data_IF_240173190717
#
_entry.id   IF_240173190717
#
_cell.length_a   1.000
_cell.length_b   1.000
_cell.length_c   1.000
_cell.angle_alpha   90.00
_cell.angle_beta   90.00
_cell.angle_gamma   90.00
#
_symmetry.space_group_name_H-M   'P 1'
#
loop_
_entity.id
_entity.type
_entity.pdbx_description
1 polymer ?
#
# COMPACT_ATOMS: atom_id res chain seq x y z
N UNK A 1 7.94 -9.05 1.01
CA UNK A 1 6.65 -7.56 1.31
C UNK A 1 6.20 -6.66 -0.24
N UNK A 2 8.03 -6.12 -0.33
CA UNK A 2 8.07 -5.31 -1.19
C UNK A 2 7.35 -5.63 -2.41
N UNK A 3 7.92 -6.78 -3.13
CA UNK A 3 7.47 -7.20 -4.35
C UNK A 3 5.81 -7.90 -4.18
N UNK A 4 5.38 -8.47 -3.50
CA UNK A 4 4.14 -8.18 -2.84
C UNK A 4 3.19 -7.58 -3.05
N UNK A 5 3.48 -6.41 -2.87
CA UNK A 5 3.19 -5.19 -2.65
C UNK A 5 2.76 -4.05 -4.26
N UNK A 6 4.01 -4.82 -4.79
CA UNK A 6 4.32 -4.04 -6.05
C UNK A 6 3.15 -4.87 -7.00
N UNK A 7 2.85 -6.28 -6.84
CA UNK A 7 2.04 -6.95 -7.48
C UNK A 7 0.36 -6.77 -7.30
N UNK A 8 0.37 -6.02 -6.29
CA UNK A 8 -1.48 -5.51 -6.06
C UNK A 8 -1.31 -4.26 -6.40
N UNK A 9 -0.72 -3.51 -6.49
CA UNK A 9 0.12 -2.15 -7.32
C UNK A 9 -0.57 -2.30 -8.58
N UNK A 10 -0.21 -3.58 -8.90
CA UNK A 10 -0.30 -3.57 -10.57
C UNK A 10 -2.08 -3.81 -10.91
N UNK A 11 -2.47 -4.54 -9.88
CA UNK A 11 -4.24 -4.74 -10.23
C UNK A 11 -5.04 -3.09 -10.41
N UNK A 12 -4.39 -2.33 -9.70
CA UNK A 12 -5.18 -1.27 -9.51
C UNK A 12 -4.60 0.23 -10.50
N UNK A 13 -3.80 0.35 -11.31
CA UNK A 13 -2.80 1.14 -11.78
C UNK A 13 -2.00 0.37 -13.04
N UNK A 14 -1.73 1.13 -13.97
CA UNK A 14 -1.39 0.86 -15.10
C UNK A 14 0.63 1.20 -15.36
N UNK A 15 0.76 0.58 -14.55
CA UNK A 15 2.17 0.87 -14.29
C UNK A 15 2.97 -0.38 -14.46
N UNK A 16 4.22 -0.27 -14.65
CA UNK A 16 4.80 -1.88 -14.51
C UNK A 16 5.75 -1.69 -13.54
N UNK A 17 6.13 -2.71 -12.73
CA UNK A 17 6.31 -3.30 -11.93
C UNK A 17 7.62 -2.46 -11.61
N UNK A 18 8.61 -2.45 -12.35
CA UNK A 18 9.54 -2.11 -12.28
C UNK A 18 9.90 -0.56 -12.27
N UNK A 19 8.84 0.00 -12.61
CA UNK A 19 8.87 1.65 -12.61
C UNK A 19 8.75 1.94 -10.81
N UNK A 20 8.29 1.38 -9.95
CA UNK A 20 7.73 1.37 -8.81
C UNK A 20 8.77 0.82 -8.09
N UNK A 21 8.72 2.21 -7.04
CA UNK A 21 10.05 2.35 -6.21
C UNK A 21 9.25 2.31 -4.78
N UNK A 22 10.28 2.28 -3.64
CA UNK A 22 10.13 2.39 -2.12
C UNK A 22 9.20 3.63 -2.19
N UNK A 23 9.76 4.92 -2.67
CA UNK A 23 9.61 6.50 -2.47
C UNK A 23 8.58 6.77 -3.54
N UNK A 24 7.72 6.16 -3.95
CA UNK A 24 6.78 6.09 -4.91
C UNK A 24 5.84 6.88 -4.39
N UNK A 25 4.63 7.41 -4.50
CA UNK A 25 3.92 8.20 -4.23
C UNK A 25 2.68 7.39 -4.42
N UNK A 26 1.73 7.18 -3.80
CA UNK A 26 1.03 6.44 -4.53
C UNK A 26 -0.43 7.16 -5.32
N UNK A 27 -0.41 8.25 -4.98
CA UNK A 27 -1.66 9.66 -5.40
C UNK A 27 -0.31 10.53 -6.33
N UNK A 28 0.92 10.39 -6.50
CA UNK A 28 1.28 11.70 -7.50
C UNK A 28 1.93 10.65 -8.22
N UNK A 29 2.41 10.01 -8.25
CA UNK A 29 3.65 8.51 -8.85
C UNK A 29 3.10 7.52 -9.51
N UNK A 30 1.84 7.11 -8.83
CA UNK A 30 1.49 5.97 -9.24
C UNK A 30 0.23 6.34 -10.04
N UNK A 31 -0.89 6.98 -9.61
CA UNK A 31 -2.23 7.29 -10.12
C UNK A 31 -3.25 6.79 -9.10
N UNK A 32 -3.01 6.60 -8.04
CA UNK A 32 -4.03 6.03 -7.34
C UNK A 32 -5.31 7.28 -7.34
N UNK A 33 -6.93 6.82 -6.67
CA UNK A 33 -7.11 7.49 -6.14
C UNK A 33 -7.84 7.13 -5.39
N UNK A 34 -8.49 7.81 -4.25
CA UNK A 34 -9.02 7.21 -3.10
C UNK A 34 -9.92 6.25 -3.06
N UNK A 35 -10.69 5.75 -3.94
CA UNK A 35 -11.24 4.57 -3.78
C UNK A 35 -10.57 3.41 -4.47
N UNK A 36 -9.42 3.35 -5.11
CA UNK A 36 -8.34 2.66 -5.48
C UNK A 36 -7.62 2.13 -3.73
N UNK A 37 -7.49 3.46 -3.53
CA UNK A 37 -6.18 2.94 -2.49
C UNK A 37 -7.01 2.24 -1.47
N UNK A 38 -8.45 2.59 -0.91
CA UNK A 38 -9.03 1.98 0.17
C UNK A 38 -9.17 0.52 -0.41
N UNK A 39 -9.61 0.37 -1.70
CA UNK A 39 -9.58 -1.02 -2.25
C UNK A 39 -8.09 -1.59 -1.66
N UNK A 40 -7.17 -0.95 -2.55
CA UNK A 40 -5.98 -1.90 -1.94
C UNK A 40 -5.48 -2.33 -0.65
N UNK A 41 -6.22 -1.04 0.19
CA UNK A 41 -6.18 -1.45 1.92
C UNK A 41 -7.25 -2.97 2.54
N UNK A 42 -8.13 -3.01 1.70
CA UNK A 42 -8.56 -4.07 2.04
C UNK A 42 -7.47 -5.47 1.84
N UNK A 43 -7.16 -5.32 0.64
CA UNK A 43 -6.51 -6.68 0.51
C UNK A 43 -4.98 -6.70 1.03
N UNK A 44 -4.56 -5.76 1.57
CA UNK A 44 -3.36 -5.45 2.18
C UNK A 44 -4.15 -6.42 3.82
N UNK A 45 -5.11 -6.04 4.75
CA UNK A 45 -5.57 -6.36 5.90
C UNK A 45 -6.08 -8.47 5.50
N UNK A 46 -6.64 -8.55 4.35
CA UNK A 46 -6.51 -9.91 4.38
C UNK A 46 -4.80 -10.59 4.06
N UNK A 47 -4.34 -10.01 2.78
CA UNK A 47 -2.97 -10.77 2.49
C UNK A 47 -2.17 -11.01 4.19
N UNK A 48 -1.86 -9.93 4.84
CA UNK A 48 -1.25 -9.95 5.91
C UNK A 48 -1.97 -10.13 6.98
N UNK A 49 -3.07 -10.31 7.11
CA UNK A 49 -3.92 -10.55 8.41
C UNK A 49 -3.65 -9.83 9.61
N UNK A 50 -4.18 -8.12 9.06
CA UNK A 50 -3.39 -7.50 9.98
C UNK A 50 -4.81 -6.23 10.14
N UNK A 51 -5.28 -5.45 11.00
CA UNK A 51 -6.47 -4.72 11.23
C UNK A 51 -5.56 -2.91 10.81
N UNK A 52 -6.00 -2.30 9.97
CA UNK A 52 -5.98 -1.12 9.43
C UNK A 52 -6.93 0.01 9.79
N UNK A 53 -5.79 0.97 10.27
CA UNK A 53 -7.10 2.01 11.33
C UNK A 53 -7.20 3.10 10.04
N UNK A 54 -7.98 3.64 9.60
CA UNK A 54 -8.04 4.01 8.73
C UNK A 54 -7.84 5.58 9.13
N UNK A 55 -7.91 6.38 10.15
CA UNK A 55 -7.20 7.56 10.81
C UNK A 55 -5.60 7.50 10.62
N UNK A 56 -5.29 6.18 10.66
CA UNK A 56 -3.63 6.23 10.52
C UNK A 56 -3.26 6.07 8.95
N UNK A 57 -4.08 5.30 8.08
CA UNK A 57 -3.73 5.39 7.28
C UNK A 57 -3.58 6.51 5.67
N UNK A 58 -4.27 7.37 6.64
CA UNK A 58 -4.27 8.27 5.83
C UNK A 58 -2.64 9.46 5.98
N UNK A 59 -1.67 9.01 6.60
CA UNK A 59 -0.51 9.33 6.62
C UNK A 59 0.54 8.60 5.54
N UNK A 60 -0.34 7.55 5.29
CA UNK A 60 0.46 6.51 4.32
C UNK A 60 0.62 7.08 3.55
N UNK A 61 1.50 7.63 2.61
CA UNK A 61 1.68 8.38 1.25
C UNK A 61 2.84 7.79 -0.08
N UNK A 62 3.61 7.10 1.05
CA UNK A 62 4.49 6.36 -0.22
C UNK A 62 4.21 4.39 -0.46
N UNK A 63 5.05 4.08 -1.20
CA UNK A 63 5.28 2.38 -1.12
C UNK A 63 5.91 2.22 0.54
N UNK A 64 7.12 2.96 0.85
CA UNK A 64 7.81 2.47 1.95
C UNK A 64 7.00 2.77 3.14
N UNK A 65 5.79 4.03 3.29
CA UNK A 65 5.42 4.36 4.06
C UNK A 65 4.20 3.41 4.44
N UNK A 66 3.70 2.93 3.43
CA UNK A 66 2.92 1.08 3.24
C UNK A 66 3.70 0.20 4.39
N UNK A 67 4.88 -0.11 3.73
CA UNK A 67 5.66 -1.37 4.19
C UNK A 67 5.89 -1.18 5.31
N UNK A 68 6.04 0.02 6.32
CA UNK A 68 6.45 0.08 7.44
C UNK A 68 5.35 0.47 8.07
N UNK A 69 4.52 0.65 7.75
CA UNK A 69 3.15 0.68 9.02
C UNK A 69 2.43 -0.91 8.43
N UNK A 70 2.56 -1.72 7.92
CA UNK A 70 2.38 -3.01 8.05
C UNK A 70 3.08 -3.91 8.74
N UNK A 71 4.43 -3.63 8.84
CA UNK A 71 5.09 -4.09 9.48
C UNK A 71 4.86 -4.17 11.34
N UNK A 72 4.27 -2.71 11.30
CA UNK A 72 4.19 -2.24 12.57
C UNK A 72 3.01 -2.77 13.31
N UNK A 73 1.82 -2.98 12.22
CA UNK A 73 0.60 -3.76 12.57
C UNK A 73 1.06 -5.49 12.88
N UNK A 74 2.06 -5.25 12.31
CA UNK A 74 2.21 -7.28 12.48
C UNK A 74 3.22 -7.57 13.90
N UNK A 75 3.68 -6.23 14.47
CA UNK A 75 4.73 -6.15 15.54
C UNK A 75 3.47 -6.08 16.71
N UNK A 76 2.43 -5.67 16.29
CA UNK A 76 1.35 -5.29 17.42
C UNK A 76 0.98 -6.28 18.21
N UNK A 77 1.16 -6.44 19.40
CA UNK A 77 0.67 -7.90 19.56
C UNK A 77 -0.16 -7.67 21.19
#
# INVERSE_FOLDING_TARGET
>A
MFEELKEMICEYVDVEPGEIREDSRFVEDLGFNSYDFMSMVGEIEEHWDVEVDEREVVNVKTVKDAMEYIQSLQQAV
#
